data_IF_634175430030
#
_entry.id   IF_634175430030
#
_cell.length_a   1.000
_cell.length_b   1.000
_cell.length_c   1.000
_cell.angle_alpha   90.00
_cell.angle_beta   90.00
_cell.angle_gamma   90.00
#
_symmetry.space_group_name_H-M   'P 1'
#
loop_
_entity.id
_entity.type
_entity.pdbx_description
1 polymer ?
#
# COMPACT_ATOMS: atom_id res chain seq x y z
N UNK A 1 11.74 -4.30 -9.64
CA UNK A 1 11.08 -4.73 -8.85
C UNK A 1 9.67 -4.30 -8.61
N UNK A 2 8.80 -5.27 -8.00
CA UNK A 2 7.71 -4.98 -7.88
C UNK A 2 7.49 -3.66 -7.00
N UNK A 3 6.19 -2.51 -6.94
CA UNK A 3 5.59 -2.03 -6.26
C UNK A 3 4.45 -2.06 -5.83
N UNK A 4 4.22 -1.65 -4.56
CA UNK A 4 2.53 -1.67 -4.02
C UNK A 4 2.60 -0.75 -3.32
N UNK A 5 1.40 0.04 -3.20
CA UNK A 5 1.03 0.99 -2.41
C UNK A 5 -0.20 0.70 -1.84
N UNK A 6 -0.05 0.95 -0.77
CA UNK A 6 -1.02 0.84 0.94
C UNK A 6 -2.05 1.91 1.15
N UNK A 7 -3.12 1.55 1.09
CA UNK A 7 -3.94 2.39 2.12
C UNK A 7 -4.00 2.39 3.38
N UNK A 8 -4.08 3.18 4.54
CA UNK A 8 -4.13 2.28 5.68
C UNK A 8 -4.50 2.98 6.66
N UNK A 9 -5.54 2.48 6.90
CA UNK A 9 -6.81 3.82 8.19
C UNK A 9 -6.12 3.60 9.79
N UNK A 10 -4.90 4.31 10.36
CA UNK A 10 -3.65 4.56 11.29
C UNK A 10 -5.06 4.46 12.49
N UNK A 11 -6.05 4.90 12.64
CA UNK A 11 -7.38 4.96 13.50
C UNK A 11 -8.33 3.79 13.70
N UNK A 12 -8.60 3.11 12.64
CA UNK A 12 -9.55 1.97 12.84
C UNK A 12 -8.41 0.48 13.00
N UNK A 13 -7.28 0.94 12.10
CA UNK A 13 -6.13 -0.45 12.19
C UNK A 13 -6.70 -1.34 10.30
N UNK A 14 -7.59 -0.82 9.65
CA UNK A 14 -7.67 -1.52 8.75
C UNK A 14 -6.98 -1.05 7.19
N UNK A 15 -6.30 -2.22 6.90
CA UNK A 15 -6.11 -1.95 5.15
C UNK A 15 -7.35 -1.83 3.82
N UNK A 16 -7.60 -0.47 3.81
CA UNK A 16 -8.32 0.29 3.15
C UNK A 16 -8.31 -0.46 1.86
N UNK A 17 -7.08 -0.39 1.40
CA UNK A 17 -7.05 -0.49 -0.76
C UNK A 17 -5.20 -0.97 -0.66
N UNK A 18 -5.32 -1.67 -1.48
CA UNK A 18 -3.60 -2.18 -2.01
C UNK A 18 -3.71 -2.42 -3.68
N UNK A 19 -2.48 -2.08 -3.91
CA UNK A 19 -2.64 -1.91 -5.13
C UNK A 19 -0.91 -2.31 -5.32
N UNK A 20 -1.25 -3.52 -6.73
CA UNK A 20 0.25 -4.05 -6.58
C UNK A 20 0.89 -3.81 -8.40
N UNK A 21 2.19 -3.00 -8.35
CA UNK A 21 2.55 -2.55 -9.93
C UNK A 21 4.23 -3.73 -9.73
N UNK A 22 3.63 -4.37 -11.09
CA UNK A 22 4.51 -5.53 -11.80
C UNK A 22 5.60 -5.05 -12.15
N UNK A 23 6.83 -6.24 -12.70
CA UNK A 23 7.63 -5.30 -14.04
C UNK A 23 9.10 -4.65 -12.72
N UNK A 24 9.62 -4.36 -14.18
CA UNK A 24 11.05 -3.64 -13.86
C UNK A 24 10.69 -2.24 -13.44
N UNK A 25 9.59 -1.34 -13.91
CA UNK A 25 9.12 -0.32 -13.50
C UNK A 25 8.21 0.00 -11.87
N UNK A 26 8.25 -1.01 -11.35
CA UNK A 26 7.22 -1.47 -10.72
C UNK A 26 7.16 -0.65 -9.47
N UNK A 27 8.67 -0.18 -9.15
CA UNK A 27 8.75 0.61 -7.71
C UNK A 27 8.43 1.84 -8.19
N UNK A 28 8.83 2.25 -9.46
CA UNK A 28 8.38 3.84 -10.11
C UNK A 28 6.95 4.27 -10.42
N UNK A 29 6.29 3.22 -10.65
CA UNK A 29 4.97 3.02 -11.06
C UNK A 29 4.35 3.40 -9.56
N UNK A 30 4.34 2.93 -8.52
CA UNK A 30 3.83 2.97 -7.03
C UNK A 30 4.38 3.96 -6.43
N UNK A 31 5.26 4.79 -6.27
CA UNK A 31 6.20 5.68 -6.06
C UNK A 31 4.70 6.73 -6.58
N UNK A 32 4.90 7.19 -7.78
CA UNK A 32 3.84 8.15 -8.87
C UNK A 32 3.00 7.89 -7.89
N UNK A 33 2.14 6.43 -8.19
CA UNK A 33 0.81 6.49 -7.63
C UNK A 33 0.22 6.81 -5.85
N UNK A 34 1.43 6.61 -4.77
CA UNK A 34 1.49 7.23 -3.89
C UNK A 34 1.27 8.45 -3.96
N UNK A 35 2.04 9.35 -4.31
CA UNK A 35 2.31 10.41 -4.70
C UNK A 35 0.79 11.19 -5.27
N UNK A 36 0.10 11.17 -6.25
CA UNK A 36 -1.47 11.13 -6.99
C UNK A 36 -2.27 10.90 -5.72
N UNK A 37 -1.91 10.13 -5.14
CA UNK A 37 -3.50 9.07 -3.97
C UNK A 37 -2.96 10.50 -2.83
N UNK A 38 -1.77 10.68 -2.61
CA UNK A 38 -1.50 11.71 -1.16
C UNK A 38 -2.08 12.92 -1.69
N UNK A 39 -1.83 13.33 -2.76
CA UNK A 39 -2.20 14.62 -3.73
C UNK A 39 -3.66 14.97 -2.95
N UNK A 40 -4.48 13.95 -3.47
CA UNK A 40 -5.98 14.01 -3.06
C UNK A 40 -6.46 13.53 -1.71
N UNK A 41 -5.64 13.24 -0.96
CA UNK A 41 -6.11 12.42 0.56
C UNK A 41 -6.89 13.84 1.05
N UNK A 42 -8.34 13.17 1.27
CA UNK A 42 -8.74 14.05 2.27
C UNK A 42 -8.47 13.97 3.92
N UNK A 43 -8.79 12.28 4.20
CA UNK A 43 -8.59 11.88 5.36
C UNK A 43 -7.36 11.95 6.08
N UNK A 44 -7.33 12.79 6.90
CA UNK A 44 -5.42 12.68 7.35
C UNK A 44 -5.60 11.08 8.79
N UNK A 45 -6.59 10.17 8.72
CA UNK A 45 -5.96 8.73 9.47
C UNK A 45 -5.43 7.84 8.75
N UNK A 46 -5.68 8.27 6.95
CA UNK A 46 -5.42 7.30 6.08
C UNK A 46 -3.99 7.70 5.34
N UNK A 47 -3.06 6.70 5.87
CA UNK A 47 -1.81 6.78 5.86
C UNK A 47 -1.35 5.82 4.35
N UNK A 48 -0.90 6.60 3.75
CA UNK A 48 -0.29 6.24 1.91
C UNK A 48 0.78 5.81 1.88
N UNK A 49 1.14 4.57 1.53
CA UNK A 49 2.86 4.30 1.81
C UNK A 49 2.81 3.62 0.40
N UNK A 50 4.49 3.14 -0.59
CA UNK A 50 4.83 2.63 -1.24
C UNK A 50 5.68 1.53 -0.93
N UNK A 51 5.81 0.47 -1.53
CA UNK A 51 6.71 -0.66 -0.75
C UNK A 51 7.27 -1.12 -1.86
N UNK A 52 8.53 -1.65 -1.48
CA UNK A 52 8.90 -2.46 -2.76
C UNK A 52 9.52 -3.85 -2.33
N UNK A 53 9.45 -4.81 -3.16
CA UNK A 53 9.14 -6.34 -2.42
C UNK A 53 9.38 -7.25 -3.78
N UNK A 54 9.55 -8.50 -3.91
CA UNK A 54 9.81 -9.21 -4.91
C UNK A 54 8.33 -10.07 -4.99
N UNK A 55 7.34 -9.94 -3.69
CA UNK A 55 6.16 -10.44 -3.45
C UNK A 55 5.28 -9.92 -2.68
N UNK A 56 3.73 -9.75 -2.74
CA UNK A 56 3.14 -10.08 -1.54
C UNK A 56 3.28 -10.42 -0.37
N UNK A 57 3.67 -11.67 -0.27
CA UNK A 57 4.14 -12.52 0.82
C UNK A 57 5.26 -11.79 1.59
N UNK A 58 6.24 -11.40 0.79
CA UNK A 58 7.31 -10.99 1.46
C UNK A 58 6.84 -9.52 1.95
N UNK A 59 5.70 -8.41 1.35
CA UNK A 59 5.69 -7.55 2.07
C UNK A 59 4.53 -7.76 3.54
N UNK A 60 3.34 -8.51 3.42
CA UNK A 60 3.04 -9.22 4.86
C UNK A 60 4.24 -9.35 5.60
N UNK A 61 5.36 -9.99 5.90
CA UNK A 61 6.13 -10.34 6.43
C UNK A 61 6.72 -9.46 7.09
N UNK A 62 7.08 -8.74 6.09
CA UNK A 62 8.14 -7.24 6.66
C UNK A 62 7.45 -6.10 7.03
N UNK A 63 6.36 -5.87 6.77
CA UNK A 63 5.61 -4.88 7.26
C UNK A 63 4.40 -5.18 7.29
N UNK A 64 3.97 -6.07 8.46
CA UNK A 64 2.87 -6.91 8.77
C UNK A 64 1.78 -6.01 9.80
N UNK A 65 2.23 -4.93 10.04
CA UNK A 65 1.19 -3.67 10.59
C UNK A 65 0.43 -3.51 9.72
N UNK A 66 0.80 -3.57 8.15
CA UNK A 66 -0.77 -2.96 7.91
C UNK A 66 -2.00 -4.40 7.31
N UNK A 67 -1.48 -5.28 7.49
CA UNK A 67 -2.09 -6.67 7.48
C UNK A 67 -2.73 -7.12 8.88
N UNK A 68 -2.70 -6.73 9.90
CA UNK A 68 -3.36 -6.98 11.06
C UNK A 68 -4.77 -6.80 11.24
N UNK A 69 -5.30 -5.74 10.61
CA UNK A 69 -6.63 -5.20 10.71
C UNK A 69 -7.60 -6.49 9.40
N UNK A 70 -8.04 -6.85 10.51
CA UNK A 70 -9.52 -8.07 9.71
C UNK A 70 -10.42 -7.61 8.25
N UNK A 71 -9.76 -6.98 7.81
CA UNK A 71 -11.09 -6.35 6.56
C UNK A 71 -9.72 -6.07 5.32
N UNK A 72 -9.49 -7.41 4.60
CA UNK A 72 -8.72 -7.05 2.97
C UNK A 72 -10.06 -6.71 2.13
N UNK A 73 -9.96 -5.77 1.45
CA UNK A 73 -10.58 -5.72 0.02
C UNK A 73 -9.46 -6.15 -0.97
N UNK A 74 -9.01 -6.79 -1.82
CA UNK A 74 -8.37 -6.99 -2.83
C UNK A 74 -8.85 -6.99 -3.51
N UNK A 75 -8.88 -5.72 -4.70
CA UNK A 75 -8.66 -4.71 -5.93
C UNK A 75 -8.01 -5.33 -6.76
#
# INVERSE_FOLDING_TARGET
MSGFVIQYNRKSGELEDLETFEGRDGSRKALKRRLELEARRTDSDVEIVSLNARSLDEIKVTHSRYFSGGSLHIA
#
